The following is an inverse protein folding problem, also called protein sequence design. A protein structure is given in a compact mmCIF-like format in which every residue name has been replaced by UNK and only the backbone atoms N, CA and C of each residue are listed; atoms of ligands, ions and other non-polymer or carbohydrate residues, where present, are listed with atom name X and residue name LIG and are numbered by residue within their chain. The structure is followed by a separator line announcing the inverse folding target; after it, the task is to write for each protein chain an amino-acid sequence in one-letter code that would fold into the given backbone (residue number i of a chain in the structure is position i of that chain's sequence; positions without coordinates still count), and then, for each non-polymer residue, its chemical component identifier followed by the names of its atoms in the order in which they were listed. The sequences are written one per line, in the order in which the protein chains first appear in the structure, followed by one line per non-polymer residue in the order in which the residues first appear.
data_IF_210847440679
#
_entry.id   IF_210847440679
#
_cell.length_a   1.000
_cell.length_b   1.000
_cell.length_c   1.000
_cell.angle_alpha   90.00
_cell.angle_beta   90.00
_cell.angle_gamma   90.00
#
_symmetry.space_group_name_H-M   'P 1'
#
loop_
_entity.id
_entity.type
_entity.pdbx_description
1 polymer ?
#
# COMPACT_ATOMS: atom_id res chain seq x y z
N UNK A 1 11.55 -21.49 -27.48
CA UNK A 1 10.31 -21.13 -28.13
C UNK A 1 11.04 -21.27 -29.41
N UNK A 2 12.03 -20.62 -30.25
CA UNK A 2 11.81 -20.85 -31.65
C UNK A 2 12.38 -22.52 -32.08
N UNK A 3 12.85 -23.40 -31.22
CA UNK A 3 14.11 -24.75 -31.63
C UNK A 3 12.57 -25.40 -31.45
N UNK A 4 11.14 -25.21 -30.38
CA UNK A 4 10.58 -26.39 -30.24
C UNK A 4 9.26 -26.22 -31.59
N UNK A 5 8.99 -25.32 -31.98
CA UNK A 5 8.39 -24.74 -33.40
C UNK A 5 8.85 -26.23 -34.32
N UNK A 6 10.04 -25.21 -34.75
CA UNK A 6 10.49 -25.82 -35.68
C UNK A 6 10.43 -27.45 -35.64
N UNK A 7 10.85 -27.99 -34.29
CA UNK A 7 10.93 -29.36 -34.36
C UNK A 7 9.53 -30.23 -34.42
N UNK A 8 8.34 -29.62 -33.87
CA UNK A 8 7.04 -29.53 -34.31
C UNK A 8 6.91 -29.82 -35.60
N UNK A 9 7.03 -28.66 -36.07
CA UNK A 9 6.95 -28.77 -37.62
C UNK A 9 7.47 -30.09 -38.46
N UNK A 10 8.95 -30.51 -38.03
CA UNK A 10 9.67 -31.41 -39.00
C UNK A 10 9.18 -32.77 -38.58
N UNK A 11 8.39 -33.10 -37.14
CA UNK A 11 7.60 -34.08 -36.70
C UNK A 11 6.90 -34.32 -37.24
N UNK A 12 5.40 -33.54 -37.46
CA UNK A 12 4.65 -33.29 -38.49
C UNK A 12 4.91 -34.01 -39.96
N UNK A 13 5.95 -33.08 -40.66
CA UNK A 13 6.02 -33.42 -42.21
C UNK A 13 6.53 -35.37 -41.92
N UNK A 14 7.20 -35.33 -40.71
CA UNK A 14 7.89 -36.97 -41.37
C UNK A 14 6.77 -38.04 -40.73
N UNK A 15 5.63 -37.80 -40.36
CA UNK A 15 4.58 -38.65 -39.80
C UNK A 15 3.52 -38.24 -41.23
N UNK A 16 3.23 -36.95 -41.62
CA UNK A 16 2.16 -36.44 -42.46
C UNK A 16 2.54 -37.11 -43.77
N UNK A 17 3.95 -36.86 -44.24
CA UNK A 17 4.46 -36.75 -45.99
C UNK A 17 3.74 -36.05 -46.41
N UNK A 18 3.20 -35.19 -46.09
CA UNK A 18 2.65 -34.32 -47.44
C UNK A 18 2.90 -32.41 -46.88
N UNK A 19 3.85 -31.93 -47.33
CA UNK A 19 3.85 -30.33 -46.89
C UNK A 19 3.14 -29.49 -46.45
N UNK A 20 1.97 -29.57 -47.23
CA UNK A 20 0.92 -28.90 -47.63
C UNK A 20 -0.30 -29.60 -46.16
N UNK A 21 -0.09 -30.17 -46.08
CA UNK A 21 -1.54 -31.07 -44.99
C UNK A 21 -0.43 -30.66 -43.22
N UNK A 22 0.89 -31.08 -43.57
CA UNK A 22 1.68 -30.45 -42.34
C UNK A 22 1.68 -29.39 -41.95
N UNK A 23 1.81 -28.35 -42.95
CA UNK A 23 1.67 -27.29 -42.42
C UNK A 23 0.31 -26.45 -41.97
N UNK A 24 -0.61 -27.23 -42.49
CA UNK A 24 -1.89 -26.74 -42.04
C UNK A 24 -2.06 -27.53 -40.69
N UNK A 25 -1.54 -28.46 -40.26
CA UNK A 25 -1.70 -28.89 -38.65
C UNK A 25 -0.81 -28.28 -37.74
N UNK A 26 0.60 -27.49 -37.87
CA UNK A 26 0.95 -26.98 -37.47
C UNK A 26 0.93 -25.85 -37.05
N UNK A 27 0.20 -25.01 -38.25
CA UNK A 27 -0.47 -23.70 -37.84
C UNK A 27 -1.78 -23.98 -36.76
N UNK A 28 -2.06 -24.89 -36.93
CA UNK A 28 -3.37 -25.16 -35.70
C UNK A 28 -2.99 -25.42 -34.80
N UNK A 29 -1.75 -26.47 -34.19
CA UNK A 29 -1.21 -26.59 -33.02
C UNK A 29 -0.23 -25.30 -32.75
N UNK A 30 0.15 -24.71 -33.27
CA UNK A 30 0.89 -23.36 -33.09
C UNK A 30 -0.45 -22.12 -32.35
N UNK A 31 -1.63 -22.00 -32.81
CA UNK A 31 -2.76 -21.38 -32.74
C UNK A 31 -3.06 -21.96 -31.34
N UNK A 32 -3.26 -23.37 -31.17
CA UNK A 32 -3.83 -23.69 -29.79
C UNK A 32 -2.57 -23.72 -28.74
N UNK A 33 -1.51 -23.93 -28.92
CA UNK A 33 -0.15 -23.08 -27.92
C UNK A 33 -0.58 -21.77 -27.39
N UNK A 34 -0.82 -20.77 -28.34
CA UNK A 34 -0.89 -19.56 -28.33
C UNK A 34 -1.67 -19.07 -27.26
N UNK A 35 -3.16 -20.10 -27.65
CA UNK A 35 -4.39 -20.29 -26.97
C UNK A 35 -4.19 -20.63 -25.53
N UNK A 36 -3.23 -21.92 -24.96
CA UNK A 36 -2.89 -22.20 -23.78
C UNK A 36 -2.17 -21.30 -23.12
N UNK A 37 -1.26 -20.58 -23.63
CA UNK A 37 -0.41 -19.73 -22.63
C UNK A 37 -0.72 -18.47 -22.53
N UNK A 38 -2.12 -17.78 -23.30
CA UNK A 38 -3.10 -16.67 -22.96
C UNK A 38 -3.73 -16.84 -21.65
N UNK A 39 -4.60 -18.30 -21.88
CA UNK A 39 -5.08 -19.06 -20.80
C UNK A 39 -4.60 -18.95 -19.25
N UNK A 40 -3.83 -19.44 -19.06
CA UNK A 40 -2.20 -19.77 -18.47
C UNK A 40 -2.03 -18.35 -17.99
N UNK A 41 -1.88 -17.18 -18.81
CA UNK A 41 -1.26 -16.22 -18.13
C UNK A 41 -2.75 -14.95 -17.48
N UNK A 42 -3.49 -15.31 -17.99
CA UNK A 42 -5.20 -14.76 -17.87
C UNK A 42 -5.29 -15.32 -16.25
N UNK A 43 -5.16 -16.47 -15.82
CA UNK A 43 -5.52 -17.27 -14.93
C UNK A 43 -4.90 -16.70 -13.76
N UNK A 44 -3.57 -16.92 -13.82
CA UNK A 44 -2.37 -16.37 -13.14
C UNK A 44 -2.91 -14.91 -12.77
N UNK A 45 -3.17 -13.94 -14.08
CA UNK A 45 -3.17 -12.53 -13.54
C UNK A 45 -4.69 -12.85 -12.74
N UNK A 46 -5.67 -13.70 -12.76
CA UNK A 46 -6.60 -13.14 -11.78
C UNK A 46 -6.43 -13.53 -10.33
N UNK A 47 -6.01 -14.59 -10.61
CA UNK A 47 -5.24 -15.28 -8.74
C UNK A 47 -4.58 -14.37 -7.75
N UNK A 48 -3.96 -13.08 -8.74
CA UNK A 48 -2.58 -12.68 -8.02
C UNK A 48 -3.55 -11.38 -8.22
N UNK A 49 -4.85 -11.23 -8.92
CA UNK A 49 -5.27 -10.11 -8.77
C UNK A 49 -6.01 -9.78 -7.40
N UNK A 50 -6.90 -10.78 -6.66
CA UNK A 50 -7.53 -10.96 -5.67
C UNK A 50 -6.15 -10.95 -4.09
N UNK A 51 -5.15 -11.39 -4.73
CA UNK A 51 -3.80 -11.59 -3.22
C UNK A 51 -3.31 -9.98 -3.06
N UNK A 52 -2.84 -9.39 -4.60
CA UNK A 52 -2.01 -8.47 -4.43
C UNK A 52 -2.86 -6.78 -4.22
N UNK A 53 -2.48 -6.06 -2.87
CA UNK A 53 -2.99 -4.96 -3.04
C UNK A 53 -2.34 -4.53 -3.57
N UNK A 54 -3.23 -3.22 -4.38
CA UNK A 54 -2.71 -2.51 -5.59
C UNK A 54 -2.27 -1.10 -5.14
N UNK A 55 -1.86 -0.19 -5.99
CA UNK A 55 -1.13 0.91 -5.53
C UNK A 55 -1.95 2.05 -5.01
N UNK A 56 -3.91 1.77 -5.29
CA UNK A 56 -4.57 2.57 -4.82
C UNK A 56 -5.21 2.11 -3.49
N UNK A 57 -4.33 0.63 -3.15
CA UNK A 57 -4.86 0.12 -1.83
C UNK A 57 -3.96 1.04 -0.52
N UNK A 58 -2.69 1.08 -1.51
CA UNK A 58 -1.56 1.42 -0.49
C UNK A 58 -1.73 3.26 -0.54
N UNK A 59 -2.08 3.97 -1.42
CA UNK A 59 -2.36 5.01 -1.23
C UNK A 59 -3.61 5.34 -0.77
N UNK A 60 -4.85 4.60 -0.11
CA UNK A 60 -5.74 4.78 0.89
C UNK A 60 -5.79 4.31 2.11
N UNK A 61 -4.57 3.82 2.33
CA UNK A 61 -4.16 3.20 3.64
C UNK A 61 -3.17 4.20 3.99
N UNK A 62 -2.34 4.90 2.86
CA UNK A 62 -1.53 6.30 3.65
C UNK A 62 -2.37 7.42 3.93
N UNK A 63 -3.73 7.59 3.25
CA UNK A 63 -4.51 8.91 3.76
C UNK A 63 -5.29 8.54 4.59
N UNK A 64 -5.84 7.25 5.08
CA UNK A 64 -6.24 7.09 6.66
C UNK A 64 -4.97 7.08 7.39
N UNK A 65 -3.52 6.67 7.48
CA UNK A 65 -2.89 6.67 8.28
C UNK A 65 -2.59 8.22 8.52
N UNK A 66 -2.27 9.21 7.42
CA UNK A 66 -1.98 10.52 7.54
C UNK A 66 -2.68 11.34 8.78
N UNK A 67 -4.50 10.88 8.06
CA UNK A 67 -5.39 11.61 9.23
C UNK A 67 -5.70 11.12 10.19
N UNK A 68 -5.39 9.95 10.70
CA UNK A 68 -5.46 9.61 12.13
C UNK A 68 -3.78 9.57 12.60
N UNK A 69 -2.98 10.33 12.33
CA UNK A 69 -1.56 10.67 12.84
C UNK A 69 -2.19 12.60 13.14
N UNK A 70 -3.18 13.69 12.08
CA UNK A 70 -3.09 14.73 12.27
C UNK A 70 -4.09 14.87 13.19
N UNK A 71 -4.87 13.45 13.49
CA UNK A 71 -6.29 13.49 15.06
C UNK A 71 -5.62 13.72 16.27
N UNK A 72 -4.88 12.31 16.18
CA UNK A 72 -3.76 12.10 17.31
C UNK A 72 -3.48 13.74 17.79
N UNK A 73 -2.06 14.11 17.17
CA UNK A 73 -1.28 15.37 17.14
C UNK A 73 -2.40 16.54 17.82
N UNK A 74 -3.30 16.75 17.16
CA UNK A 74 -4.85 18.08 17.69
C UNK A 74 -5.12 17.25 18.64
N UNK A 75 -5.67 16.14 19.10
CA UNK A 75 -5.88 15.87 20.58
C UNK A 75 -4.53 15.50 21.80
N UNK A 76 -3.80 15.45 20.84
CA UNK A 76 -2.54 15.58 22.17
C UNK A 76 -2.14 17.11 23.11
N UNK A 77 -2.42 18.21 21.69
CA UNK A 77 -2.15 19.40 21.83
C UNK A 77 -3.18 20.35 22.34
N UNK A 78 -4.28 19.63 22.28
CA UNK A 78 -5.32 20.28 23.10
C UNK A 78 -5.94 19.71 24.67
N UNK A 79 -5.08 18.44 25.14
CA UNK A 79 -4.80 17.58 26.15
C UNK A 79 -3.27 18.78 26.71
N UNK A 80 -2.01 19.00 25.95
CA UNK A 80 -1.11 19.69 26.72
C UNK A 80 -1.97 21.35 26.66
N UNK A 81 -2.46 21.96 26.41
CA UNK A 81 -2.90 23.11 26.00
C UNK A 81 -3.82 23.35 27.26
N UNK A 82 -4.71 22.32 27.35
CA UNK A 82 -5.25 22.10 29.18
C UNK A 82 -4.96 22.01 30.06
N UNK A 83 -3.93 21.59 30.16
CA UNK A 83 -2.79 20.90 30.87
C UNK A 83 -2.19 22.29 31.48
N UNK A 84 -1.50 23.17 30.56
CA UNK A 84 -0.92 24.04 30.87
C UNK A 84 -1.64 25.41 30.96
N UNK A 85 -3.07 25.57 30.93
CA UNK A 85 -3.97 26.39 31.92
C UNK A 85 -4.12 26.15 32.69
N UNK A 86 -4.29 24.62 33.26
CA UNK A 86 -4.81 23.79 35.03
C UNK A 86 -3.99 24.24 35.64
N UNK A 87 -2.04 24.31 34.60
CA UNK A 87 -0.95 24.65 36.22
C UNK A 87 -1.31 26.32 35.99
N UNK A 88 -1.50 27.10 34.61
CA UNK A 88 -1.37 28.53 35.59
C UNK A 88 -2.26 28.97 36.15
N UNK A 89 -3.45 28.37 36.07
CA UNK A 89 -4.75 28.42 37.00
C UNK A 89 -4.42 28.66 38.46
N UNK A 90 -3.63 27.16 38.93
CA UNK A 90 -3.22 26.25 40.25
C UNK A 90 -2.15 27.62 40.24
N UNK A 91 -1.41 27.94 39.83
CA UNK A 91 -0.23 28.98 40.09
C UNK A 91 -0.63 30.34 40.58
N UNK A 92 -1.39 30.98 39.74
CA UNK A 92 -2.18 31.84 40.03
C UNK A 92 -3.18 31.85 41.61
N UNK A 93 -3.75 30.70 41.51
CA UNK A 93 -4.78 30.57 43.06
C UNK A 93 -3.42 30.31 43.96
N UNK A 94 -2.33 29.64 44.12
CA UNK A 94 -1.17 29.90 45.19
C UNK A 94 -0.71 30.94 45.53
N UNK A 95 -0.39 32.17 44.16
CA UNK A 95 -0.12 33.61 44.50
C UNK A 95 -1.22 34.25 45.74
N UNK A 96 -2.67 33.94 44.91
CA UNK A 96 -4.20 34.80 45.05
C UNK A 96 -3.94 34.50 46.85
N UNK A 97 -4.27 33.17 46.96
CA UNK A 97 -4.64 32.80 48.28
C UNK A 97 -3.48 32.60 49.27
N UNK A 98 -2.71 33.02 49.09
CA UNK A 98 -1.74 33.34 50.38
C UNK A 98 -1.13 34.79 50.50
N UNK A 99 -1.94 35.18 51.67
CA UNK A 99 -1.72 36.17 52.21
C UNK A 99 0.04 36.80 52.52
N UNK A 100 0.80 36.31 52.67
CA UNK A 100 2.44 36.58 52.35
C UNK A 100 2.95 36.05 50.98
N UNK A 101 2.20 36.37 50.28
CA UNK A 101 2.30 36.41 48.67
C UNK A 101 3.16 37.15 48.23
N UNK A 102 2.43 38.67 48.36
CA UNK A 102 3.18 39.96 48.28
C UNK A 102 4.32 40.47 49.34
N UNK A 103 4.43 39.81 49.98
CA UNK A 103 5.94 39.73 51.20
C UNK A 103 6.95 39.38 50.41
N UNK A 104 6.46 38.07 49.93
CA UNK A 104 7.59 37.68 49.61
C UNK A 104 8.09 37.98 47.96
N UNK A 105 7.09 37.94 46.90
CA UNK A 105 7.82 38.63 45.56
C UNK A 105 8.11 40.03 45.61
N UNK A 106 7.81 41.19 46.86
CA UNK A 106 8.64 42.28 47.47
C UNK A 106 9.96 41.93 47.64
N UNK A 107 10.10 41.13 48.70
CA UNK A 107 11.90 40.11 49.20
C UNK A 107 12.68 40.17 48.02
N UNK A 108 11.91 39.18 46.87
CA UNK A 108 13.06 38.80 45.96
C UNK A 108 13.17 39.70 44.85
N UNK A 109 12.20 40.71 44.31
CA UNK A 109 12.39 42.16 43.71
C UNK A 109 13.51 43.01 44.62
N UNK A 110 14.09 42.65 45.52
CA UNK A 110 15.11 44.14 46.21
C UNK A 110 16.27 43.37 46.16
#
# INVERSE_FOLDING_TARGET
MAVSYARIYELLLKYVKDEKKAMECYDVVVEVIKEIEREAREGVKDDLRDELATKKDIALLEEKMNSMEERILRYVDNKFNQIKILILITLFAVIVLNPYAYEIVKAILK
#
